data_IF_984880391918
#
_entry.id   IF_984880391918
#
_cell.length_a   1.000
_cell.length_b   1.000
_cell.length_c   1.000
_cell.angle_alpha   90.00
_cell.angle_beta   90.00
_cell.angle_gamma   90.00
#
_symmetry.space_group_name_H-M   'P 1'
#
loop_
_entity.id
_entity.type
_entity.pdbx_description
1 polymer ?
#
# COMPACT_ATOMS: atom_id res chain seq x y z
N UNK A 1 19.93 11.84 -3.61
CA UNK A 1 19.44 11.69 -4.72
C UNK A 1 20.12 11.33 -5.82
N UNK A 2 21.26 12.16 -6.07
CA UNK A 2 22.38 11.60 -7.31
C UNK A 2 22.85 10.69 -7.32
N UNK A 3 23.47 9.82 -5.79
CA UNK A 3 23.90 8.67 -5.78
C UNK A 3 22.98 7.32 -6.25
N UNK A 4 21.72 7.40 -5.87
CA UNK A 4 20.72 6.73 -6.25
C UNK A 4 20.78 6.29 -7.86
N UNK A 5 20.64 7.05 -8.56
CA UNK A 5 20.78 7.24 -9.78
C UNK A 5 22.21 6.58 -10.87
N UNK A 6 23.03 6.78 -10.26
CA UNK A 6 24.77 6.99 -10.27
C UNK A 6 25.36 5.50 -10.53
N UNK A 7 24.97 4.96 -9.29
CA UNK A 7 25.35 3.84 -9.07
C UNK A 7 24.20 3.02 -8.22
N UNK A 8 23.43 1.90 -8.41
CA UNK A 8 23.18 1.03 -7.20
C UNK A 8 23.66 0.45 -6.42
N UNK A 9 25.02 0.04 -7.08
CA UNK A 9 26.40 -0.67 -6.26
C UNK A 9 26.37 0.52 -5.18
N UNK A 10 26.43 1.60 -4.65
CA UNK A 10 26.81 2.35 -3.49
C UNK A 10 25.31 2.48 -2.99
N UNK A 11 24.27 2.47 -3.15
CA UNK A 11 22.82 2.81 -2.64
C UNK A 11 22.56 1.21 -2.19
N UNK A 12 22.76 0.03 -2.51
CA UNK A 12 22.77 -1.15 -1.97
C UNK A 12 23.92 -1.46 -1.09
N UNK A 13 25.05 -0.90 -1.15
CA UNK A 13 26.57 -0.74 -0.41
C UNK A 13 26.89 -0.60 0.70
N UNK A 14 25.58 0.12 1.09
CA UNK A 14 25.65 0.11 2.84
C UNK A 14 26.05 -0.59 4.09
N UNK A 15 26.69 -0.12 5.01
CA UNK A 15 27.56 -1.57 5.87
C UNK A 15 25.94 -2.16 5.92
N UNK A 16 25.91 -3.48 6.66
CA UNK A 16 25.10 -4.48 6.55
C UNK A 16 24.45 -3.91 7.92
N UNK A 17 24.99 -2.97 8.95
CA UNK A 17 24.30 -2.12 10.13
C UNK A 17 22.65 -2.01 9.22
N UNK A 18 23.47 -0.65 8.64
CA UNK A 18 22.20 0.22 7.69
C UNK A 18 21.09 -0.60 7.08
N UNK A 19 21.69 -1.69 6.47
CA UNK A 19 20.43 -2.68 5.50
C UNK A 19 19.26 -3.75 6.65
N UNK A 20 20.39 -3.60 7.77
CA UNK A 20 19.73 -4.50 8.66
C UNK A 20 18.66 -3.41 9.62
N UNK A 21 18.84 -2.37 9.91
CA UNK A 21 17.93 -1.35 10.49
C UNK A 21 16.94 -1.16 9.62
N UNK A 22 16.84 -1.10 8.43
CA UNK A 22 15.66 -0.42 7.00
C UNK A 22 15.06 -1.55 7.08
N UNK A 23 15.25 -2.94 7.11
CA UNK A 23 14.51 -3.90 7.54
C UNK A 23 13.65 -4.19 8.48
N UNK A 24 14.64 -3.66 10.03
CA UNK A 24 13.69 -3.82 10.97
C UNK A 24 13.13 -2.54 10.88
N UNK A 25 13.05 -1.16 9.90
CA UNK A 25 12.19 -0.22 9.50
C UNK A 25 11.00 -0.11 9.35
N UNK A 26 11.19 -1.24 7.92
CA UNK A 26 10.03 -1.51 7.07
C UNK A 26 9.10 -2.40 7.87
N UNK A 27 9.44 -3.58 8.55
CA UNK A 27 8.67 -4.15 9.53
C UNK A 27 7.65 -3.47 10.58
N UNK A 28 8.64 -3.18 11.41
CA UNK A 28 7.83 -1.65 12.35
C UNK A 28 7.70 -1.17 11.95
N UNK A 29 7.67 0.35 11.19
CA UNK A 29 6.62 1.09 10.90
C UNK A 29 5.65 0.68 10.06
N UNK A 30 6.40 0.10 8.54
CA UNK A 30 5.92 0.09 7.21
C UNK A 30 4.52 -1.24 7.70
N UNK A 31 4.77 -1.95 8.38
CA UNK A 31 3.98 -2.99 8.40
C UNK A 31 3.18 -3.10 9.81
N UNK A 32 3.95 -3.21 10.36
CA UNK A 32 3.04 -3.08 12.24
C UNK A 32 2.45 -1.56 12.78
N UNK A 33 3.28 -0.80 12.13
CA UNK A 33 2.64 0.95 12.96
C UNK A 33 1.65 1.40 11.97
N UNK A 34 1.89 1.21 10.58
CA UNK A 34 1.02 1.63 9.73
C UNK A 34 -0.18 0.87 9.82
N UNK A 35 0.13 -0.77 9.72
CA UNK A 35 -0.87 -1.29 9.53
C UNK A 35 -1.77 -0.96 11.00
N UNK A 36 -1.49 -1.30 12.24
CA UNK A 36 -2.64 -0.79 13.40
C UNK A 36 -3.13 0.52 13.03
N UNK A 37 -2.54 1.68 12.26
CA UNK A 37 -3.25 2.47 12.01
C UNK A 37 -4.25 2.55 10.93
N UNK A 38 -3.95 1.96 9.91
CA UNK A 38 -4.87 1.61 8.85
C UNK A 38 -5.76 0.38 9.32
N UNK A 39 -5.46 -0.58 9.80
CA UNK A 39 -6.66 -1.70 10.63
C UNK A 39 -7.25 -0.41 11.91
N UNK A 40 -7.06 0.41 12.37
CA UNK A 40 -8.00 1.03 13.45
C UNK A 40 -9.31 2.12 12.62
N UNK A 41 -8.38 2.42 11.55
CA UNK A 41 -9.23 3.70 10.24
C UNK A 41 -10.49 2.59 10.25
N UNK A 42 -10.00 1.59 9.12
CA UNK A 42 -11.34 0.64 8.49
C UNK A 42 -12.09 0.02 9.50
N UNK A 43 -11.58 -0.20 11.02
CA UNK A 43 -12.53 -0.38 11.95
C UNK A 43 -13.30 1.06 12.54
N UNK A 44 -12.86 1.91 12.43
CA UNK A 44 -14.04 3.09 13.01
C UNK A 44 -14.79 2.88 11.64
N UNK A 45 -14.54 3.25 10.35
CA UNK A 45 -15.27 3.36 9.18
C UNK A 45 -15.96 2.58 9.25
N UNK A 46 -15.49 0.87 8.77
CA UNK A 46 -16.96 -0.06 8.67
C UNK A 46 -17.96 0.07 10.11
N UNK A 47 -17.38 0.50 11.21
CA UNK A 47 -18.56 0.26 11.96
C UNK A 47 -19.26 1.48 12.23
N UNK A 48 -19.06 3.07 11.80
CA UNK A 48 -19.58 3.93 11.83
C UNK A 48 -20.32 3.78 10.51
N UNK A 49 -19.91 3.70 9.54
CA UNK A 49 -20.45 4.08 8.57
C UNK A 49 -20.95 3.23 7.35
N UNK A 50 -20.67 1.51 7.41
CA UNK A 50 -21.05 1.00 6.50
C UNK A 50 -21.51 -0.43 7.44
N UNK A 51 -22.34 -0.35 8.48
CA UNK A 51 -23.23 -1.09 9.13
C UNK A 51 -24.86 -1.01 8.42
N UNK A 52 -25.36 -2.33 7.93
CA UNK A 52 -26.60 -2.25 8.02
C UNK A 52 -27.60 -1.30 9.07
N UNK A 53 -28.33 -0.58 8.94
CA UNK A 53 -29.29 0.25 10.04
C UNK A 53 -30.47 -0.48 10.36
N UNK A 54 -30.91 -1.22 9.20
CA UNK A 54 -32.06 -1.97 9.50
C UNK A 54 -31.93 -3.29 9.54
N UNK A 55 -31.41 -3.80 10.77
CA UNK A 55 -31.82 -5.47 11.05
C UNK A 55 -33.48 -5.47 11.40
N UNK A 56 -34.00 -6.49 10.84
CA UNK A 56 -35.35 -6.76 11.41
C UNK A 56 -35.21 -7.72 13.04
N UNK A 57 -36.45 -7.29 13.95
CA UNK A 57 -36.21 -7.53 14.87
C UNK A 57 -35.94 -8.64 15.39
N UNK A 58 -35.35 -9.39 15.02
CA UNK A 58 -35.21 -10.89 15.61
C UNK A 58 -33.34 -10.93 15.35
N UNK A 59 -32.89 -10.08 14.51
CA UNK A 59 -31.48 -10.65 14.30
C UNK A 59 -30.35 -9.31 14.97
N UNK A 60 -29.26 -9.88 15.84
CA UNK A 60 -28.50 -9.26 17.03
C UNK A 60 -27.64 -8.56 16.18
N UNK A 61 -27.22 -7.35 16.42
CA UNK A 61 -26.42 -6.18 16.30
C UNK A 61 -25.07 -6.41 15.92
N UNK A 62 -24.53 -7.48 14.78
CA UNK A 62 -23.08 -7.74 14.49
C UNK A 62 -22.21 -6.53 14.41
N UNK A 63 -20.81 -6.33 14.74
CA UNK A 63 -19.97 -5.22 14.33
C UNK A 63 -18.96 -5.99 13.90
N UNK A 64 -18.05 -5.29 13.36
CA UNK A 64 -16.64 -5.68 12.68
C UNK A 64 -15.18 -6.17 13.90
N UNK A 65 -14.83 -7.25 13.78
CA UNK A 65 -13.67 -6.92 15.05
C UNK A 65 -12.98 -6.11 15.01
N UNK A 66 -11.72 -5.47 15.58
CA UNK A 66 -10.86 -5.11 15.45
C UNK A 66 -9.58 -5.89 14.81
N UNK A 67 -9.42 -7.34 15.49
CA UNK A 67 -8.68 -8.59 15.21
C UNK A 67 -8.86 -9.10 13.53
N UNK A 68 -10.45 -8.72 13.40
CA UNK A 68 -10.82 -9.23 11.99
C UNK A 68 -10.34 -7.78 10.60
N UNK A 69 -10.26 -6.87 10.93
CA UNK A 69 -9.78 -5.47 10.47
C UNK A 69 -8.23 -5.55 10.17
N UNK A 70 -7.63 -6.12 10.59
CA UNK A 70 -5.71 -5.84 11.01
C UNK A 70 -5.72 -7.47 10.60
N UNK A 71 -6.81 -8.44 10.28
CA UNK A 71 -6.27 -9.92 9.26
C UNK A 71 -6.45 -9.38 7.99
N UNK A 72 -7.48 -8.79 7.99
CA UNK A 72 -7.58 -7.95 6.19
C UNK A 72 -6.35 -6.91 5.93
N UNK A 73 -6.05 -6.84 7.01
CA UNK A 73 -4.76 -5.34 6.47
C UNK A 73 -3.53 -6.48 6.07
N UNK A 74 -3.57 -7.54 6.79
CA UNK A 74 -2.25 -8.64 6.30
C UNK A 74 -2.04 -9.16 5.66
N UNK A 75 -3.26 -9.66 5.12
CA UNK A 75 -3.85 -10.28 3.91
C UNK A 75 -3.79 -9.59 2.57
N UNK A 76 -4.04 -8.08 2.94
CA UNK A 76 -3.82 -7.14 1.38
C UNK A 76 -2.47 -6.97 1.42
N UNK A 77 -1.47 -6.39 2.74
CA UNK A 77 -0.49 -6.15 2.79
C UNK A 77 0.41 -7.16 2.23
N UNK A 78 0.38 -8.19 1.92
CA UNK A 78 1.00 -9.27 1.71
C UNK A 78 1.48 -9.48 -0.13
N UNK A 79 0.34 -9.24 -0.96
CA UNK A 79 0.21 -9.04 -2.31
C UNK A 79 1.29 -7.81 -2.42
N UNK A 80 1.16 -6.48 -2.22
CA UNK A 80 1.84 -5.33 -2.40
C UNK A 80 3.30 -5.25 -1.45
N UNK A 81 3.38 -5.84 -0.52
CA UNK A 81 4.71 -6.24 -0.17
C UNK A 81 5.79 -7.29 -1.25
N UNK A 82 5.23 -8.11 -1.95
CA UNK A 82 5.89 -9.05 -2.87
C UNK A 82 5.72 -7.92 -4.32
N UNK A 83 5.21 -6.75 -4.67
CA UNK A 83 5.23 -5.44 -5.51
C UNK A 83 6.35 -4.92 -5.35
N UNK A 84 6.01 -4.30 -4.02
CA UNK A 84 6.76 -2.44 -3.84
C UNK A 84 8.22 -3.44 -3.23
N UNK A 85 8.45 -4.43 -2.23
CA UNK A 85 9.44 -4.78 -1.68
C UNK A 85 10.60 -5.77 -2.49
N UNK A 86 9.91 -6.95 -2.81
CA UNK A 86 10.38 -7.54 -3.98
C UNK A 86 11.00 -7.35 -5.52
N UNK A 87 9.73 -7.22 -6.00
CA UNK A 87 9.59 -6.65 -7.45
C UNK A 87 10.25 -5.49 -7.87
N UNK A 88 10.04 -4.43 -7.04
CA UNK A 88 10.90 -3.44 -7.02
C UNK A 88 12.00 -3.58 -6.84
N UNK A 89 12.73 -4.02 -6.03
CA UNK A 89 13.87 -4.17 -5.76
C UNK A 89 14.89 -5.04 -7.08
N UNK A 90 14.02 -6.03 -7.75
CA UNK A 90 14.39 -6.42 -8.95
C UNK A 90 14.55 -6.06 -9.99
N UNK A 91 13.59 -5.12 -10.14
CA UNK A 91 13.44 -4.15 -11.17
C UNK A 91 14.48 -2.78 -10.59
N UNK A 92 14.80 -2.63 -9.88
CA UNK A 92 15.59 -1.45 -9.70
C UNK A 92 16.71 -1.00 -10.29
N UNK A 93 17.19 -1.72 -11.24
CA UNK A 93 18.36 -1.40 -12.00
C UNK A 93 17.68 -0.25 -13.16
N UNK A 94 16.37 -0.65 -13.72
CA UNK A 94 15.53 -0.24 -15.23
C UNK A 94 15.01 0.95 -14.21
N UNK A 95 13.57 0.43 -13.00
CA UNK A 95 13.16 1.55 -12.63
C UNK A 95 13.82 3.25 -11.88
N UNK A 96 15.29 3.02 -11.74
CA UNK A 96 15.70 4.13 -11.11
C UNK A 96 16.64 4.91 -12.33
N UNK A 97 16.54 4.44 -13.72
CA UNK A 97 17.22 5.34 -14.59
C UNK A 97 16.35 6.46 -14.61
N UNK A 98 16.81 7.57 -15.37
CA UNK A 98 16.24 9.26 -15.30
C UNK A 98 15.81 8.94 -17.03
N UNK A 99 14.57 8.24 -16.83
CA UNK A 99 13.76 8.12 -18.25
C UNK A 99 12.44 8.64 -18.04
N UNK A 100 11.65 9.16 -18.67
CA UNK A 100 10.32 8.90 -18.75
C UNK A 100 9.63 7.76 -18.61
N UNK A 101 10.61 7.12 -19.22
CA UNK A 101 9.81 5.20 -19.69
C UNK A 101 9.92 4.64 -17.82
N UNK A 102 10.91 5.00 -17.92
CA UNK A 102 11.39 4.52 -15.97
C UNK A 102 10.20 4.85 -15.04
N UNK A 103 10.16 6.04 -15.08
CA UNK A 103 8.98 6.99 -14.29
C UNK A 103 7.61 6.84 -14.60
N UNK A 104 7.20 6.24 -15.83
CA UNK A 104 5.90 5.27 -16.08
C UNK A 104 5.94 4.40 -15.89
N UNK A 105 6.85 3.60 -15.73
CA UNK A 105 7.02 1.56 -15.39
C UNK A 105 6.53 1.70 -13.59
N UNK A 106 7.52 3.01 -13.25
CA UNK A 106 7.32 2.90 -11.72
C UNK A 106 5.64 3.60 -10.97
N UNK A 107 5.65 4.53 -11.94
CA UNK A 107 4.12 4.71 -11.32
C UNK A 107 3.07 3.90 -11.71
N UNK A 108 3.43 2.92 -12.92
CA UNK A 108 2.24 1.45 -13.35
C UNK A 108 2.40 0.51 -11.82
N UNK A 109 4.06 0.43 -11.72
CA UNK A 109 3.85 -0.95 -10.18
C UNK A 109 3.59 0.08 -9.32
N UNK A 110 3.34 0.75 -8.49
CA UNK A 110 2.52 1.70 -7.63
C UNK A 110 1.03 1.36 -7.42
N UNK A 111 0.67 1.49 -8.80
CA UNK A 111 -0.81 1.90 -9.31
C UNK A 111 -1.42 0.45 -8.89
N UNK A 112 -0.73 -0.56 -9.41
CA UNK A 112 -1.14 -1.89 -9.55
C UNK A 112 -0.64 -2.57 -7.96
N UNK A 113 0.56 -2.36 -7.48
CA UNK A 113 0.18 -2.50 -6.21
C UNK A 113 -0.55 -2.01 -5.15
N UNK A 114 -0.92 -0.71 -4.94
CA UNK A 114 -2.04 0.03 -4.14
C UNK A 114 -3.39 -0.37 -4.47
N UNK A 115 -3.48 -0.73 -6.23
CA UNK A 115 -4.55 -1.25 -6.29
C UNK A 115 -5.33 -2.47 -5.82
N UNK A 116 -3.97 -3.31 -6.17
CA UNK A 116 -4.41 -4.98 -4.90
C UNK A 116 -4.72 -4.61 -3.82
N UNK A 117 -3.96 -3.84 -3.43
CA UNK A 117 -4.37 -3.47 -1.45
C UNK A 117 -5.59 -3.49 -1.60
N UNK A 118 -5.64 -2.54 -1.90
CA UNK A 118 -7.26 -1.73 -2.01
C UNK A 118 -8.40 -2.68 -1.95
N UNK A 119 -8.49 -3.57 -3.35
CA UNK A 119 -9.00 -4.69 -3.37
C UNK A 119 -8.89 -5.63 -3.05
N UNK A 120 -7.93 -5.87 -2.32
CA UNK A 120 -8.21 -7.21 -1.55
C UNK A 120 -8.85 -7.07 0.18
N UNK A 121 -8.43 -5.64 0.03
CA UNK A 121 -9.40 -4.86 1.41
C UNK A 121 -11.32 -5.02 1.26
N UNK A 122 -11.20 -4.68 0.16
CA UNK A 122 -12.30 -4.75 -0.19
C UNK A 122 -12.73 -5.98 -0.51
N UNK A 123 -12.83 -7.02 -0.82
CA UNK A 123 -12.90 -7.99 -0.85
C UNK A 123 -13.19 -8.90 0.64
N UNK A 124 -12.34 -8.72 1.76
CA UNK A 124 -12.26 -8.61 2.64
C UNK A 124 -13.81 -8.32 3.47
N UNK A 125 -13.84 -7.48 3.72
CA UNK A 125 -15.08 -6.67 4.43
C UNK A 125 -16.54 -7.03 3.48
N UNK A 126 -16.06 -7.20 2.41
CA UNK A 126 -17.52 -7.57 1.40
C UNK A 126 -17.77 -8.51 1.70
N UNK A 127 -16.93 -9.78 2.16
CA UNK A 127 -17.20 -11.29 3.29
C UNK A 127 -18.18 -11.17 4.20
N UNK A 128 -18.25 -9.71 5.00
CA UNK A 128 -19.35 -9.52 5.62
C UNK A 128 -20.71 -8.89 5.21
N UNK A 129 -22.08 -10.05 5.65
CA UNK A 129 -23.28 -9.78 5.21
C UNK A 129 -24.04 -8.68 5.66
N UNK A 130 -23.43 -8.17 6.71
CA UNK A 130 -24.13 -6.80 7.88
C UNK A 130 -23.37 -5.89 7.23
N UNK A 131 -22.10 -5.40 6.31
CA UNK A 131 -21.83 -4.34 6.13
C UNK A 131 -22.57 -3.49 4.47
N UNK A 132 -22.89 -2.50 4.51
CA UNK A 132 -23.36 -2.19 2.90
C UNK A 132 -22.12 -1.41 2.55
N UNK A 133 -22.30 -0.75 1.48
CA UNK A 133 -21.40 0.39 0.53
C UNK A 133 -19.98 -0.02 0.94
N UNK A 134 -19.63 -1.25 0.53
CA UNK A 134 -18.26 -1.58 0.76
C UNK A 134 -17.12 -1.41 0.00
N UNK A 135 -17.82 -0.88 -1.36
CA UNK A 135 -17.02 -0.32 -2.58
C UNK A 135 -16.45 0.99 -2.15
N UNK A 136 -16.60 1.38 -0.83
CA UNK A 136 -16.00 2.82 -0.79
C UNK A 136 -14.32 2.42 -0.59
N UNK A 137 -13.84 1.10 -0.03
CA UNK A 137 -12.74 0.79 -0.33
C UNK A 137 -12.16 0.75 -1.58
N UNK A 138 -12.53 1.06 -2.54
CA UNK A 138 -12.41 0.92 -4.06
C UNK A 138 -11.91 2.59 -4.78
N UNK A 139 -12.79 3.34 -3.52
CA UNK A 139 -12.53 4.60 -4.14
C UNK A 139 -10.26 5.59 -3.89
N UNK A 140 -9.95 5.24 -3.10
CA UNK A 140 -8.34 4.85 -3.82
C UNK A 140 -7.85 4.63 -4.78
N UNK A 141 -8.54 3.56 -5.38
CA UNK A 141 -8.27 3.01 -6.60
C UNK A 141 -8.11 4.26 -7.77
N UNK A 142 -9.71 4.65 -7.63
CA UNK A 142 -10.20 6.06 -8.78
C UNK A 142 -9.98 6.96 -8.35
N UNK A 143 -8.67 7.63 -7.18
CA UNK A 143 -7.88 8.36 -6.97
C UNK A 143 -7.30 8.56 -7.50
N UNK A 144 -6.29 7.26 -7.37
CA UNK A 144 -4.80 7.09 -7.65
C UNK A 144 -5.02 7.10 -9.14
N UNK A 145 -5.95 6.33 -10.13
CA UNK A 145 -6.42 6.19 -11.51
C UNK A 145 -6.09 7.97 -12.26
N UNK A 146 -7.28 8.91 -11.65
CA UNK A 146 -7.27 9.95 -11.45
C UNK A 146 -5.56 10.71 -11.43
N UNK A 147 -5.00 10.98 -10.89
CA UNK A 147 -3.59 11.47 -10.47
C UNK A 147 -2.40 10.78 -11.32
N UNK A 148 -2.74 10.06 -11.96
CA UNK A 148 -2.05 8.85 -12.45
C UNK A 148 -1.41 10.11 -13.86
N UNK A 149 -2.06 10.33 -14.74
CA UNK A 149 -1.88 11.44 -15.68
C UNK A 149 -0.72 12.34 -15.74
N UNK A 150 -1.25 12.91 -14.19
CA UNK A 150 -0.71 14.01 -13.80
C UNK A 150 1.16 13.54 -13.55
N UNK A 151 0.54 12.36 -12.46
CA UNK A 151 2.02 12.09 -11.96
C UNK A 151 3.33 11.27 -13.28
N UNK A 152 2.71 10.74 -14.54
CA UNK A 152 2.92 10.12 -15.38
C UNK A 152 3.71 11.79 -16.56
N UNK A 153 2.76 12.55 -16.55
CA UNK A 153 3.63 13.32 -17.22
C UNK A 153 4.16 14.41 -16.52
N UNK A 154 4.26 15.05 -14.85
CA UNK A 154 5.41 15.76 -14.78
C UNK A 154 7.14 14.72 -13.86
N UNK A 155 6.82 13.65 -14.91
CA UNK A 155 8.01 12.77 -14.75
C UNK A 155 8.22 12.39 -13.33
N UNK A 156 7.22 12.09 -12.22
CA UNK A 156 7.45 11.66 -11.08
C UNK A 156 7.72 10.14 -11.01
N UNK A 157 8.75 9.98 -10.18
CA UNK A 157 8.98 8.60 -10.03
C UNK A 157 8.70 7.98 -8.39
N UNK A 158 8.01 7.21 -8.20
CA UNK A 158 7.84 6.87 -7.13
C UNK A 158 8.98 5.83 -6.22
N UNK A 159 9.87 5.08 -7.29
CA UNK A 159 10.48 4.36 -6.51
C UNK A 159 11.94 4.95 -6.17
N UNK A 160 12.12 6.11 -7.34
CA UNK A 160 12.90 7.05 -6.58
C UNK A 160 12.54 7.88 -5.57
N UNK A 161 11.60 8.36 -5.37
CA UNK A 161 11.34 8.98 -3.97
C UNK A 161 11.23 7.91 -2.88
N UNK A 162 10.71 6.61 -2.74
CA UNK A 162 10.35 5.85 -1.69
C UNK A 162 12.35 5.56 -1.31
N UNK A 163 12.80 4.69 -2.30
CA UNK A 163 14.10 4.92 -2.12
C UNK A 163 15.02 5.91 -1.24
N UNK A 164 15.08 6.84 -1.45
CA UNK A 164 15.27 8.13 -1.15
C UNK A 164 15.06 9.03 0.23
N UNK A 165 13.48 7.67 0.96
CA UNK A 165 13.38 7.85 2.30
C UNK A 165 13.61 6.99 3.15
N UNK A 166 14.36 5.87 2.46
CA UNK A 166 14.73 4.95 3.53
C UNK A 166 16.60 4.84 3.11
N UNK A 167 17.49 5.29 2.58
CA UNK A 167 18.56 5.49 1.60
C UNK A 167 18.82 7.48 1.60
N UNK A 168 18.20 8.13 1.59
CA UNK A 168 18.43 9.47 1.69
C UNK A 168 19.17 10.18 2.17
#
# INVERSE_FOLDING_TARGET
MLQLCISPKTAFGDTVWHSFLTVISAVVVDFLLLGLAVATACWIITNRFLRKRNLHHHQVEQHVEWLYAFDVHCNSYFPLFLLLYVLQFLLSPVLLWRSFLSAALSNALYIIAFGIYHYMNFLGYSALPFLERTEVFLWPIGFMLLLLPFAVLSGFNPSIFTLSIYFG
#
